data_IF_005973712258
#
_entry.id   IF_005973712258
#
_cell.length_a   1.000
_cell.length_b   1.000
_cell.length_c   1.000
_cell.angle_alpha   90.00
_cell.angle_beta   90.00
_cell.angle_gamma   90.00
#
_symmetry.space_group_name_H-M   'P 1'
#
loop_
_entity.id
_entity.type
_entity.pdbx_description
1 polymer ?
#
# COMPACT_ATOMS: atom_id res chain seq x y z
N UNK A 1 36.88 34.01 -21.18
CA UNK A 1 37.33 33.10 -21.95
C UNK A 1 38.16 32.27 -21.48
N UNK A 2 37.73 31.07 -20.57
CA UNK A 2 38.32 29.77 -19.96
C UNK A 2 39.62 29.37 -20.81
N UNK A 3 40.53 29.49 -20.84
CA UNK A 3 41.34 28.17 -20.97
C UNK A 3 41.32 26.68 -20.61
N UNK A 4 40.78 25.97 -21.04
CA UNK A 4 40.60 24.56 -19.97
C UNK A 4 41.95 23.34 -20.41
N UNK A 5 42.97 23.83 -19.77
CA UNK A 5 44.28 22.64 -20.18
C UNK A 5 43.98 21.18 -19.32
N UNK A 6 42.75 21.10 -19.21
CA UNK A 6 41.89 19.86 -17.56
C UNK A 6 40.79 19.97 -17.83
N UNK A 7 40.02 18.83 -18.43
CA UNK A 7 38.24 18.93 -18.37
C UNK A 7 38.18 17.97 -17.60
N UNK A 8 37.53 18.17 -16.45
CA UNK A 8 36.45 16.91 -15.47
C UNK A 8 35.13 17.42 -15.79
N UNK A 9 34.35 16.50 -14.82
CA UNK A 9 33.29 16.85 -13.83
C UNK A 9 33.34 15.82 -13.01
N UNK A 10 33.03 16.90 -12.10
CA UNK A 10 32.72 16.03 -10.45
C UNK A 10 31.29 16.87 -9.66
N UNK A 11 30.62 15.66 -9.79
CA UNK A 11 29.54 15.86 -9.21
C UNK A 11 29.33 15.48 -7.75
N UNK A 12 29.57 16.91 -7.26
CA UNK A 12 29.22 16.33 -5.19
C UNK A 12 28.08 15.68 -4.88
N UNK A 13 27.06 16.45 -5.54
CA UNK A 13 25.68 15.88 -5.20
C UNK A 13 25.35 14.52 -5.42
N UNK A 14 25.91 13.96 -6.16
CA UNK A 14 25.17 12.35 -6.96
C UNK A 14 23.80 12.46 -7.42
N UNK A 15 23.55 13.59 -7.93
CA UNK A 15 21.88 13.85 -8.52
C UNK A 15 21.99 14.65 -10.18
N UNK A 16 23.37 14.47 -10.43
CA UNK A 16 23.47 15.01 -12.03
C UNK A 16 23.30 14.16 -13.10
N UNK A 17 22.43 13.83 -13.74
CA UNK A 17 22.77 13.17 -14.76
C UNK A 17 23.51 13.39 -16.01
N UNK A 18 23.81 14.60 -16.61
CA UNK A 18 24.36 15.16 -16.90
C UNK A 18 24.88 16.84 -17.25
N UNK A 19 25.81 17.11 -17.47
CA UNK A 19 26.45 18.48 -16.85
C UNK A 19 27.49 18.42 -18.08
N UNK A 20 27.10 19.89 -18.92
CA UNK A 20 28.16 20.57 -19.76
C UNK A 20 29.38 21.53 -19.41
N UNK A 21 30.49 21.21 -19.72
CA UNK A 21 31.76 21.95 -19.64
C UNK A 21 32.22 22.73 -20.23
N UNK A 22 32.60 23.79 -20.45
CA UNK A 22 32.17 24.83 -19.24
C UNK A 22 30.27 24.94 -19.07
N UNK A 23 29.74 25.36 -17.69
CA UNK A 23 28.42 25.29 -17.84
C UNK A 23 27.43 26.92 -18.33
N UNK A 24 28.52 27.88 -18.68
CA UNK A 24 28.28 28.93 -20.01
C UNK A 24 28.78 29.25 -20.94
N UNK A 25 28.37 29.44 -21.79
CA UNK A 25 29.43 29.97 -23.07
C UNK A 25 29.68 28.53 -24.08
N UNK A 26 30.67 28.49 -24.71
CA UNK A 26 31.59 27.51 -24.99
C UNK A 26 32.91 27.54 -24.78
N UNK A 27 33.70 26.38 -24.68
CA UNK A 27 35.19 25.87 -23.61
C UNK A 27 35.79 26.20 -24.92
N UNK A 28 37.27 26.85 -25.13
CA UNK A 28 38.42 26.87 -25.42
C UNK A 28 39.38 25.59 -25.21
N UNK A 29 39.30 24.96 -26.02
CA UNK A 29 40.15 23.91 -25.84
C UNK A 29 41.60 23.66 -26.64
N UNK A 30 42.64 23.46 -26.29
CA UNK A 30 43.90 23.39 -27.04
C UNK A 30 44.10 22.39 -26.86
N UNK A 31 44.84 21.87 -28.39
CA UNK A 31 45.64 20.87 -28.77
C UNK A 31 46.85 20.59 -27.49
N UNK A 32 46.44 18.99 -27.23
CA UNK A 32 47.02 19.01 -25.90
C UNK A 32 46.13 19.03 -24.55
N UNK A 33 45.12 19.32 -24.80
CA UNK A 33 44.37 19.30 -23.12
C UNK A 33 43.80 18.19 -23.03
N UNK A 34 43.60 17.60 -22.00
CA UNK A 34 43.39 16.40 -21.23
C UNK A 34 42.05 15.91 -20.93
N UNK A 35 41.03 15.38 -21.18
CA UNK A 35 39.95 15.03 -20.97
C UNK A 35 39.92 14.07 -19.46
N UNK A 36 39.12 14.14 -18.68
CA UNK A 36 39.37 13.18 -17.15
C UNK A 36 38.04 12.37 -17.45
N UNK A 37 37.17 11.36 -17.85
CA UNK A 37 35.98 10.29 -17.61
C UNK A 37 36.39 9.95 -16.80
N UNK A 38 35.19 9.42 -15.74
CA UNK A 38 35.50 8.31 -14.66
C UNK A 38 34.85 7.39 -14.58
N UNK A 39 35.17 6.84 -13.94
CA UNK A 39 34.17 5.23 -13.99
C UNK A 39 32.79 5.65 -13.35
N UNK A 40 31.87 5.10 -14.72
CA UNK A 40 30.76 5.21 -14.27
C UNK A 40 30.41 6.92 -14.88
N UNK A 41 31.23 7.17 -16.01
CA UNK A 41 30.58 8.40 -16.21
C UNK A 41 30.85 8.15 -18.00
N UNK A 42 30.24 9.03 -19.36
CA UNK A 42 31.04 8.94 -20.30
C UNK A 42 31.18 10.73 -20.79
N UNK A 43 31.43 10.65 -21.69
CA UNK A 43 31.51 12.32 -21.70
C UNK A 43 31.46 12.45 -23.31
N UNK A 44 30.30 13.55 -24.06
CA UNK A 44 30.18 13.64 -24.67
C UNK A 44 31.29 15.18 -25.95
N UNK A 45 31.83 15.08 -26.55
CA UNK A 45 32.09 16.49 -27.49
C UNK A 45 30.90 17.18 -28.14
N UNK A 46 31.05 17.97 -28.04
CA UNK A 46 29.49 18.73 -29.01
C UNK A 46 30.48 20.02 -29.63
N UNK A 47 30.30 19.92 -30.86
CA UNK A 47 30.39 21.30 -31.74
C UNK A 47 29.44 21.74 -32.43
N UNK A 48 29.59 23.20 -32.42
CA UNK A 48 28.42 23.79 -33.34
C UNK A 48 26.72 23.38 -33.59
N UNK A 49 26.69 22.91 -32.26
CA UNK A 49 25.06 22.25 -31.56
C UNK A 49 25.34 20.17 -32.07
N UNK A 50 26.07 20.20 -32.05
CA UNK A 50 26.27 18.59 -32.93
C UNK A 50 27.36 17.58 -31.89
N UNK A 51 26.87 16.56 -31.44
CA UNK A 51 27.23 15.83 -30.55
C UNK A 51 28.69 14.94 -31.41
N UNK A 52 29.68 14.87 -31.54
CA UNK A 52 30.61 14.49 -32.53
C UNK A 52 31.62 12.82 -31.81
N UNK A 53 32.21 13.06 -30.89
CA UNK A 53 32.45 11.90 -30.30
C UNK A 53 31.99 11.43 -29.21
N UNK A 54 32.18 10.28 -28.44
CA UNK A 54 32.08 9.73 -27.12
C UNK A 54 33.07 9.23 -26.89
N UNK A 55 33.74 9.73 -25.24
CA UNK A 55 34.53 9.26 -24.59
C UNK A 55 34.61 8.73 -23.12
N UNK A 56 35.08 6.82 -23.33
CA UNK A 56 34.68 6.40 -22.24
C UNK A 56 35.46 6.76 -21.38
N UNK A 57 35.77 5.64 -20.10
CA UNK A 57 36.05 6.11 -19.05
C UNK A 57 37.75 6.02 -19.02
N UNK A 58 38.22 6.84 -18.56
CA UNK A 58 39.68 6.91 -18.61
C UNK A 58 40.72 8.65 -19.04
N UNK A 59 41.92 8.49 -19.10
CA UNK A 59 42.38 10.05 -19.40
C UNK A 59 42.38 10.25 -21.08
N UNK A 60 41.85 10.70 -21.72
CA UNK A 60 41.92 11.54 -23.47
C UNK A 60 42.64 12.49 -23.24
N UNK A 61 43.86 12.33 -24.25
CA UNK A 61 44.23 13.77 -24.52
C UNK A 61 43.45 13.55 -26.13
N UNK A 62 43.48 15.58 -26.09
CA UNK A 62 42.88 15.50 -27.55
C UNK A 62 44.13 15.98 -28.26
N UNK A 63 44.56 15.05 -28.74
CA UNK A 63 45.10 15.01 -30.50
C UNK A 63 44.61 14.33 -31.56
N UNK A 64 44.82 14.89 -32.36
CA UNK A 64 44.55 14.43 -33.90
C UNK A 64 44.25 13.03 -33.98
N UNK A 65 45.16 11.93 -33.39
CA UNK A 65 44.83 10.59 -33.48
C UNK A 65 43.85 10.29 -32.60
N UNK A 66 43.58 10.68 -31.50
CA UNK A 66 42.41 9.71 -30.67
C UNK A 66 40.97 10.68 -31.25
N UNK A 67 40.66 11.82 -31.86
CA UNK A 67 39.59 11.98 -32.29
C UNK A 67 39.51 11.93 -33.94
N UNK A 68 38.95 11.69 -34.73
CA UNK A 68 38.97 11.20 -35.94
C UNK A 68 38.19 12.08 -36.68
N UNK A 69 37.25 13.09 -35.80
CA UNK A 69 36.29 13.97 -36.56
C UNK A 69 36.86 15.15 -36.65
N UNK A 70 37.79 15.64 -35.66
CA UNK A 70 38.79 16.60 -35.50
C UNK A 70 39.74 16.91 -36.16
N UNK A 71 40.37 15.65 -36.70
CA UNK A 71 41.55 16.01 -38.01
C UNK A 71 41.46 16.86 -39.37
N UNK A 72 40.00 16.36 -39.85
CA UNK A 72 39.91 16.88 -40.66
C UNK A 72 39.63 18.92 -40.82
N UNK A 73 39.19 19.04 -39.36
CA UNK A 73 39.00 20.49 -39.20
C UNK A 73 40.72 20.68 -38.89
N UNK A 74 41.24 20.19 -38.07
CA UNK A 74 43.10 20.89 -37.88
C UNK A 74 43.96 20.71 -39.26
N UNK A 75 43.34 20.56 -40.00
CA UNK A 75 44.16 20.65 -41.79
C UNK A 75 43.80 21.69 -42.05
N UNK A 76 42.85 22.94 -41.80
CA UNK A 76 43.55 24.14 -41.68
C UNK A 76 44.52 24.93 -41.33
N UNK A 77 45.11 26.03 -42.19
CA UNK A 77 46.37 26.50 -41.69
C UNK A 77 46.49 28.03 -40.43
N UNK A 78 45.83 27.11 -39.70
CA UNK A 78 45.87 28.01 -38.21
C UNK A 78 47.23 27.78 -37.76
N UNK A 79 48.18 28.46 -37.73
CA UNK A 79 49.17 28.50 -36.84
C UNK A 79 48.84 28.24 -35.24
N UNK A 80 49.76 27.95 -34.52
CA UNK A 80 49.60 26.87 -33.41
C UNK A 80 48.79 27.53 -32.66
N UNK A 81 47.78 28.29 -32.84
CA UNK A 81 46.83 29.29 -31.46
C UNK A 81 45.22 29.02 -32.49
N UNK A 82 44.83 28.16 -32.71
CA UNK A 82 43.56 27.39 -32.90
C UNK A 82 42.72 27.21 -31.82
N UNK A 83 41.90 28.30 -31.15
CA UNK A 83 40.72 27.96 -30.32
C UNK A 83 39.56 27.11 -30.99
N UNK A 84 39.99 25.88 -30.42
CA UNK A 84 38.40 25.36 -31.07
C UNK A 84 37.76 25.80 -29.90
N UNK A 85 36.22 25.98 -30.00
CA UNK A 85 35.04 26.19 -29.33
C UNK A 85 34.70 24.75 -29.49
N UNK A 86 34.51 23.65 -28.47
CA UNK A 86 33.57 23.10 -28.01
C UNK A 86 33.14 22.43 -26.58
N UNK A 87 32.22 22.39 -26.36
CA UNK A 87 31.76 22.04 -25.21
C UNK A 87 31.53 20.44 -25.08
N UNK A 88 31.82 20.06 -23.66
CA UNK A 88 32.23 18.58 -23.49
C UNK A 88 30.81 18.30 -22.30
N UNK A 89 30.02 17.41 -22.92
CA UNK A 89 28.65 16.88 -21.84
C UNK A 89 29.59 15.45 -21.43
N UNK A 90 29.21 15.63 -19.97
CA UNK A 90 29.37 14.36 -19.08
C UNK A 90 28.02 13.92 -18.64
N UNK A 91 28.10 12.47 -18.96
CA UNK A 91 26.91 11.68 -18.12
C UNK A 91 26.98 10.92 -17.48
N UNK A 92 26.24 10.59 -16.12
CA UNK A 92 26.40 9.87 -15.04
C UNK A 92 25.75 8.56 -15.45
N UNK A 93 26.30 7.39 -15.84
CA UNK A 93 26.18 5.72 -15.74
C UNK A 93 25.13 5.34 -14.50
N UNK A 94 25.64 6.40 -13.32
CA UNK A 94 25.38 5.58 -12.16
C UNK A 94 24.03 5.21 -12.15
N UNK A 95 23.64 4.56 -10.97
CA UNK A 95 21.97 4.73 -10.41
C UNK A 95 21.41 5.19 -9.61
N UNK A 96 20.42 6.07 -10.01
CA UNK A 96 19.88 6.95 -8.84
C UNK A 96 18.59 6.55 -8.43
N UNK A 97 19.01 5.99 -6.80
CA UNK A 97 18.01 5.57 -5.98
C UNK A 97 17.39 6.08 -5.39
N UNK A 98 16.37 6.04 -4.43
CA UNK A 98 15.03 6.98 -3.49
C UNK A 98 14.17 8.01 -4.31
N UNK A 99 14.53 7.95 -5.33
CA UNK A 99 13.48 8.85 -6.26
C UNK A 99 12.01 8.57 -5.70
N UNK A 100 11.57 9.77 -5.32
CA UNK A 100 9.77 9.76 -5.00
C UNK A 100 9.03 10.36 -6.24
N UNK A 101 8.01 9.42 -5.85
CA UNK A 101 6.66 10.02 -6.34
C UNK A 101 5.44 9.86 -5.81
N UNK A 102 4.77 11.08 -5.91
CA UNK A 102 3.56 10.52 -5.27
C UNK A 102 2.15 11.32 -6.09
N UNK A 103 1.31 11.31 -5.55
CA UNK A 103 -0.50 11.97 -6.34
C UNK A 103 -0.75 12.94 -5.22
N UNK A 104 0.18 14.11 -6.15
CA UNK A 104 -0.37 15.54 -5.14
C UNK A 104 -2.19 15.50 -4.84
N UNK A 105 -3.33 15.10 -5.57
CA UNK A 105 -4.30 15.17 -5.00
C UNK A 105 -4.83 13.86 -4.67
N UNK A 106 -5.99 13.31 -4.31
CA UNK A 106 -6.35 12.25 -3.80
C UNK A 106 -7.31 11.71 -5.37
N UNK A 107 -6.98 10.90 -5.56
CA UNK A 107 -7.48 10.35 -6.88
C UNK A 107 -8.93 9.74 -6.90
N UNK A 108 -10.06 9.82 -7.29
CA UNK A 108 -11.54 8.96 -7.52
C UNK A 108 -11.40 7.53 -7.77
N UNK A 109 -11.45 6.74 -7.17
CA UNK A 109 -11.14 5.28 -7.74
C UNK A 109 -12.87 4.67 -7.44
N UNK A 110 -13.40 3.79 -8.43
CA UNK A 110 -14.24 2.93 -7.94
C UNK A 110 -14.17 1.65 -6.95
N UNK A 111 -14.71 1.75 -6.01
CA UNK A 111 -13.78 0.27 -4.84
C UNK A 111 -15.65 -0.11 -4.87
N UNK A 112 -15.45 -2.15 -4.93
CA UNK A 112 -15.87 -2.98 -4.41
C UNK A 112 -17.28 -2.76 -3.36
N UNK A 113 -15.95 -2.52 -2.15
CA UNK A 113 -17.12 -2.14 -1.33
C UNK A 113 -17.74 -1.46 -0.58
N UNK A 114 -17.55 0.14 -0.83
CA UNK A 114 -17.55 1.19 -0.70
C UNK A 114 -17.96 2.03 -1.98
N UNK A 115 -18.15 1.67 -2.89
CA UNK A 115 -18.47 2.41 -4.24
C UNK A 115 -17.59 3.32 -5.12
N UNK A 116 -17.53 4.29 -4.03
CA UNK A 116 -16.49 5.18 -4.32
C UNK A 116 -15.47 5.54 -3.04
N UNK A 117 -13.87 5.26 -3.69
CA UNK A 117 -13.05 5.72 -2.79
C UNK A 117 -12.11 6.93 -3.30
N UNK A 118 -11.80 7.89 -2.27
CA UNK A 118 -10.09 8.83 -3.21
C UNK A 118 -9.33 7.91 -2.22
N UNK A 119 -8.25 8.21 -3.59
CA UNK A 119 -6.81 7.11 -2.55
C UNK A 119 -5.98 8.30 -2.96
N UNK A 120 -4.99 8.16 -2.01
CA UNK A 120 -3.26 8.65 -2.57
C UNK A 120 -2.41 7.52 -2.59
N UNK A 121 -1.30 7.51 -4.31
CA UNK A 121 -0.32 7.03 -3.64
C UNK A 121 0.85 7.63 -3.67
N UNK A 122 1.63 6.86 -2.99
CA UNK A 122 3.35 7.48 -3.03
C UNK A 122 4.31 6.14 -2.94
N UNK A 123 5.11 6.33 -3.49
CA UNK A 123 6.62 5.54 -3.47
C UNK A 123 7.96 5.79 -3.82
N UNK A 124 8.32 4.98 -4.36
CA UNK A 124 10.08 5.57 -4.94
C UNK A 124 10.04 4.63 -6.11
N UNK A 125 11.02 5.18 -6.87
CA UNK A 125 11.72 4.20 -8.45
C UNK A 125 13.28 4.89 -8.29
N UNK A 126 13.88 3.76 -9.36
CA UNK A 126 15.27 3.83 -9.39
C UNK A 126 15.47 3.91 -10.75
N UNK A 127 16.65 4.91 -11.08
CA UNK A 127 16.56 5.13 -12.44
C UNK A 127 18.09 4.81 -13.06
N UNK A 128 18.35 4.79 -14.50
CA UNK A 128 19.78 4.59 -14.74
C UNK A 128 19.56 4.91 -15.87
N UNK A 129 20.66 6.07 -16.61
CA UNK A 129 20.99 6.64 -18.03
C UNK A 129 21.30 5.06 -18.65
N UNK A 130 20.23 4.85 -19.89
CA UNK A 130 20.44 3.62 -20.67
C UNK A 130 21.11 3.88 -22.07
N UNK A 131 20.47 5.37 -22.80
CA UNK A 131 21.12 5.85 -23.98
C UNK A 131 21.48 7.46 -23.79
N UNK A 132 22.72 7.16 -23.41
CA UNK A 132 23.28 8.85 -23.05
C UNK A 132 23.35 10.26 -24.26
N UNK A 133 23.52 9.67 -25.61
CA UNK A 133 23.15 10.27 -26.86
C UNK A 133 21.80 10.36 -26.92
N UNK A 134 20.35 9.95 -26.56
CA UNK A 134 19.55 10.27 -26.57
C UNK A 134 19.04 11.02 -25.55
N UNK A 135 19.17 10.84 -24.37
CA UNK A 135 19.09 11.77 -23.13
C UNK A 135 19.62 13.22 -23.69
N UNK A 136 20.73 13.37 -24.06
CA UNK A 136 21.37 14.22 -24.55
C UNK A 136 20.62 15.43 -25.16
N UNK A 137 20.26 14.74 -26.41
CA UNK A 137 19.57 14.94 -27.86
C UNK A 137 18.12 15.45 -26.95
N UNK A 138 17.20 14.49 -26.53
CA UNK A 138 15.90 14.90 -26.34
C UNK A 138 15.64 15.80 -25.04
N UNK A 139 16.62 15.96 -24.10
CA UNK A 139 16.01 16.66 -22.89
C UNK A 139 17.17 17.57 -22.57
N UNK A 140 18.33 17.07 -22.68
CA UNK A 140 19.55 18.17 -22.19
C UNK A 140 19.52 19.16 -22.99
N UNK A 141 19.57 19.16 -24.49
CA UNK A 141 19.50 20.12 -25.84
C UNK A 141 21.04 21.26 -25.30
N UNK A 142 20.32 22.73 -24.77
CA UNK A 142 21.26 23.70 -24.53
C UNK A 142 21.34 23.95 -22.98
N UNK A 143 20.87 23.04 -22.04
CA UNK A 143 21.00 23.38 -20.91
C UNK A 143 21.96 22.79 -20.48
N UNK A 144 22.75 23.74 -19.35
CA UNK A 144 23.91 23.87 -19.05
C UNK A 144 23.52 22.70 -17.96
N UNK A 145 23.05 21.58 -17.47
CA UNK A 145 22.89 20.82 -16.37
C UNK A 145 21.60 20.09 -16.37
N UNK A 146 21.70 19.10 -16.14
CA UNK A 146 20.34 18.42 -16.46
C UNK A 146 20.15 17.51 -14.96
N UNK A 147 19.05 17.90 -14.06
CA UNK A 147 19.26 16.77 -12.89
C UNK A 147 18.54 15.84 -12.64
N UNK A 148 18.12 14.75 -11.86
CA UNK A 148 17.35 14.30 -11.47
C UNK A 148 15.59 14.78 -11.14
N UNK A 149 15.96 16.44 -10.37
CA UNK A 149 14.88 16.55 -10.11
C UNK A 149 14.11 16.93 -11.54
N UNK A 150 14.89 17.64 -12.40
CA UNK A 150 14.48 17.76 -14.03
C UNK A 150 13.66 16.39 -14.49
N UNK A 151 14.10 15.31 -14.33
CA UNK A 151 13.22 13.90 -14.76
C UNK A 151 11.92 13.89 -13.94
N UNK A 152 11.83 14.46 -12.52
CA UNK A 152 10.37 13.96 -11.81
C UNK A 152 9.87 15.02 -12.51
N UNK A 153 10.55 16.83 -12.65
CA UNK A 153 9.22 17.21 -12.79
C UNK A 153 8.65 17.54 -14.39
N UNK A 154 9.28 16.52 -15.11
CA UNK A 154 8.83 16.01 -16.48
C UNK A 154 7.96 15.02 -16.52
N UNK A 155 8.36 14.29 -15.78
CA UNK A 155 7.34 12.35 -15.66
C UNK A 155 6.38 12.85 -15.09
N UNK A 156 6.32 13.45 -13.74
CA UNK A 156 5.01 13.41 -12.76
C UNK A 156 4.26 13.50 -13.31
N UNK A 157 3.47 14.30 -14.22
CA UNK A 157 2.39 14.14 -15.04
C UNK A 157 2.24 12.47 -15.53
N UNK A 158 3.27 11.88 -16.30
CA UNK A 158 2.98 10.25 -17.12
C UNK A 158 2.83 9.85 -15.41
N UNK A 159 3.47 9.51 -14.43
CA UNK A 159 4.32 8.57 -13.94
C UNK A 159 2.19 8.43 -12.87
N UNK A 160 2.04 9.66 -12.42
CA UNK A 160 0.44 10.11 -11.95
C UNK A 160 -0.57 9.31 -12.80
N UNK A 161 -0.46 9.35 -13.84
CA UNK A 161 -1.55 9.16 -14.85
C UNK A 161 -1.76 7.56 -15.19
N UNK A 162 -0.04 7.40 -15.52
CA UNK A 162 -0.07 5.44 -15.92
C UNK A 162 -0.09 4.73 -14.33
N UNK A 163 -0.33 5.55 -13.15
CA UNK A 163 -0.14 4.47 -12.01
C UNK A 163 -1.65 4.22 -11.66
N UNK A 164 -2.34 5.98 -11.56
CA UNK A 164 -3.60 5.87 -11.60
C UNK A 164 -4.74 4.80 -12.00
N UNK A 165 -4.53 4.68 -14.05
CA UNK A 165 -4.37 3.48 -14.60
C UNK A 165 -4.44 2.57 -14.24
N UNK A 166 -3.38 1.82 -13.71
CA UNK A 166 -2.70 0.42 -13.38
C UNK A 166 -3.71 0.34 -12.40
N UNK A 167 -3.47 1.12 -11.03
CA UNK A 167 -4.80 0.97 -9.74
C UNK A 167 -6.15 0.72 -10.03
N UNK A 168 -7.20 1.66 -11.16
CA UNK A 168 -8.24 1.63 -11.43
C UNK A 168 -8.53 0.21 -12.45
N UNK A 169 -7.47 -0.18 -12.89
CA UNK A 169 -7.89 -1.05 -14.03
C UNK A 169 -7.87 -2.70 -13.06
N UNK A 170 -6.30 -2.99 -12.29
CA UNK A 170 -6.64 -3.84 -11.21
C UNK A 170 -7.61 -4.33 -10.13
N UNK A 171 -8.55 -2.38 -9.48
CA UNK A 171 -9.47 -2.43 -9.12
C UNK A 171 -10.88 -2.92 -9.51
N UNK A 172 -10.43 -3.14 -11.14
CA UNK A 172 -11.97 -3.16 -11.65
C UNK A 172 -11.65 -4.83 -12.04
N UNK A 173 -10.84 -4.93 -12.56
CA UNK A 173 -10.74 -6.85 -13.11
C UNK A 173 -10.50 -7.79 -11.85
N UNK A 174 -10.13 -7.13 -10.52
CA UNK A 174 -9.73 -8.15 -9.63
C UNK A 174 -11.12 -8.23 -8.56
N UNK A 175 -11.96 -7.15 -9.06
CA UNK A 175 -12.97 -6.58 -7.92
C UNK A 175 -12.26 -6.49 -6.83
N UNK A 176 -11.20 -5.81 -6.25
CA UNK A 176 -10.95 -5.31 -5.03
C UNK A 176 -11.05 -4.42 -4.82
N UNK A 177 -11.52 -4.41 -3.36
CA UNK A 177 -11.78 -2.90 -2.50
C UNK A 177 -10.08 -2.52 -2.26
N UNK A 178 -10.14 -1.49 -1.84
CA UNK A 178 -8.84 -0.39 -1.78
C UNK A 178 -8.40 -1.16 -0.23
N UNK A 179 -9.09 -1.31 0.56
CA UNK A 179 -8.16 -2.15 1.84
C UNK A 179 -7.64 -3.74 1.26
N UNK A 180 -8.04 -4.24 0.16
CA UNK A 180 -7.31 -5.36 -0.29
C UNK A 180 -6.13 -5.02 -0.96
N UNK A 181 -5.98 -3.79 -1.68
CA UNK A 181 -4.43 -3.55 -2.34
C UNK A 181 -3.41 -3.53 -1.82
N UNK A 182 -3.08 -3.30 0.08
CA UNK A 182 -2.27 -3.16 0.63
C UNK A 182 -1.65 -5.06 0.66
N UNK A 183 -2.25 -5.74 0.36
CA UNK A 183 -1.76 -6.95 0.02
C UNK A 183 -1.20 -7.49 -1.73
N UNK A 184 -1.33 -6.31 -2.73
CA UNK A 184 -0.84 -6.77 -3.69
C UNK A 184 -0.05 -5.36 -4.35
N UNK A 185 0.93 -5.14 -3.47
CA UNK A 185 1.73 -3.90 -3.50
C UNK A 185 3.14 -4.56 -4.15
N UNK A 186 3.11 -5.42 -4.43
CA UNK A 186 4.75 -5.91 -5.20
C UNK A 186 3.31 -6.10 -6.46
N UNK A 187 2.71 -7.15 -7.04
CA UNK A 187 2.46 -7.09 -8.11
C UNK A 187 1.74 -5.31 -8.93
N UNK A 188 0.94 -4.49 -8.34
CA UNK A 188 1.07 -3.36 -8.84
C UNK A 188 2.24 -2.56 -9.50
N UNK A 189 3.64 -2.47 -8.21
CA UNK A 189 4.52 -2.46 -8.55
C UNK A 189 5.45 -2.53 -9.68
N UNK A 190 5.29 -3.83 -9.97
CA UNK A 190 5.37 -4.66 -11.64
C UNK A 190 4.47 -4.32 -12.81
N UNK A 191 3.41 -4.46 -12.53
CA UNK A 191 3.00 -3.48 -13.61
C UNK A 191 2.15 -2.41 -14.08
N UNK A 192 3.07 -1.02 -12.97
CA UNK A 192 3.00 -0.02 -12.88
C UNK A 192 4.33 0.49 -13.74
N UNK A 193 5.37 -0.38 -13.20
CA UNK A 193 6.59 -0.52 -13.61
C UNK A 193 6.93 -0.68 -15.52
N UNK A 194 5.91 -1.85 -16.03
CA UNK A 194 5.83 -1.97 -17.32
C UNK A 194 4.89 -1.20 -18.22
N UNK A 195 4.11 -0.48 -17.38
CA UNK A 195 3.17 0.18 -18.20
C UNK A 195 4.02 2.04 -17.97
N UNK A 196 5.08 2.32 -17.39
CA UNK A 196 5.72 3.58 -17.35
C UNK A 196 7.73 3.09 -18.18
N UNK A 197 8.14 2.19 -18.11
CA UNK A 197 9.50 1.75 -18.59
C UNK A 197 9.04 2.49 -20.05
N UNK A 198 8.17 2.29 -20.71
CA UNK A 198 8.46 3.38 -22.47
C UNK A 198 8.22 4.80 -22.50
N UNK A 199 7.72 5.52 -21.16
CA UNK A 199 7.69 7.06 -20.97
C UNK A 199 9.59 7.22 -20.54
N UNK A 200 9.79 6.42 -19.93
CA UNK A 200 11.54 6.78 -19.39
C UNK A 200 12.24 6.56 -20.72
N UNK A 201 12.28 5.41 -21.46
CA UNK A 201 13.16 5.27 -22.35
C UNK A 201 13.29 5.97 -23.56
N UNK A 202 11.35 6.83 -23.66
CA UNK A 202 12.34 8.02 -24.62
C UNK A 202 12.84 9.17 -24.21
N UNK A 203 13.41 9.14 -22.79
CA UNK A 203 14.33 10.27 -22.56
C UNK A 203 15.57 9.21 -22.92
N UNK A 204 15.68 8.15 -22.72
CA UNK A 204 16.91 7.61 -23.25
C UNK A 204 17.70 7.05 -21.38
N UNK A 205 16.43 7.16 -20.82
CA UNK A 205 16.23 6.56 -19.34
C UNK A 205 16.30 4.95 -19.13
N UNK A 206 16.60 4.28 -18.49
CA UNK A 206 15.57 3.37 -17.94
C UNK A 206 15.07 3.51 -16.27
N UNK A 207 14.21 2.76 -16.62
CA UNK A 207 13.33 2.51 -15.23
C UNK A 207 13.59 1.14 -14.44
N UNK A 208 14.44 1.01 -13.61
CA UNK A 208 15.41 -0.02 -13.20
C UNK A 208 14.18 -0.77 -12.33
N UNK A 209 13.80 0.06 -11.59
CA UNK A 209 12.67 -0.47 -10.25
C UNK A 209 11.59 0.10 -10.05
N UNK A 210 10.06 0.08 -10.10
CA UNK A 210 9.43 0.98 -9.09
C UNK A 210 8.09 0.73 -8.09
N UNK A 211 7.92 1.17 -7.27
CA UNK A 211 8.19 1.16 -6.08
C UNK A 211 6.65 1.51 -5.71
N UNK A 212 5.62 0.90 -5.26
CA UNK A 212 4.43 1.17 -4.37
C UNK A 212 4.33 1.00 -3.05
N UNK A 213 5.23 2.34 -2.10
CA UNK A 213 5.17 2.29 -0.96
C UNK A 213 3.92 2.33 -0.23
N UNK A 214 2.99 2.81 -0.49
CA UNK A 214 1.85 3.00 -0.08
C UNK A 214 0.48 3.36 -0.62
N UNK A 215 -0.64 2.85 -0.38
CA UNK A 215 -1.99 3.60 -0.69
C UNK A 215 -2.97 4.20 0.01
N UNK A 216 -2.98 5.34 0.72
CA UNK A 216 -3.71 5.72 1.72
C UNK A 216 -5.18 6.36 1.22
N UNK A 217 -6.07 6.08 2.09
CA UNK A 217 -7.50 6.51 1.83
C UNK A 217 -7.48 7.47 3.06
N UNK A 218 -8.42 8.58 2.01
CA UNK A 218 -8.95 9.72 2.87
C UNK A 218 -9.58 9.01 4.44
N UNK A 219 -9.15 9.95 6.06
CA UNK A 219 -9.45 9.73 7.47
C UNK A 219 -10.92 9.09 7.81
N UNK A 220 -12.00 9.98 6.34
CA UNK A 220 -13.11 9.58 7.00
C UNK A 220 -13.51 8.32 6.83
N UNK A 221 -13.23 7.49 5.69
CA UNK A 221 -13.02 6.08 5.47
C UNK A 221 -12.60 5.17 6.43
N UNK A 222 -10.93 5.90 6.36
CA UNK A 222 -10.16 4.96 7.45
C UNK A 222 -11.07 4.94 8.92
N UNK A 223 -12.32 5.87 9.58
CA UNK A 223 -12.67 5.74 10.73
C UNK A 223 -13.80 5.04 10.32
N UNK A 224 -14.23 4.92 9.45
CA UNK A 224 -15.78 4.24 9.60
C UNK A 224 -15.28 2.61 8.88
N UNK A 225 -14.44 2.64 8.30
CA UNK A 225 -13.44 0.93 8.85
C UNK A 225 -13.10 0.42 9.94
N UNK A 226 -12.74 1.60 10.74
CA UNK A 226 -12.30 1.48 12.13
C UNK A 226 -13.66 0.93 12.65
N UNK A 227 -14.55 1.33 12.51
CA UNK A 227 -15.98 1.39 13.34
C UNK A 227 -16.82 -0.03 12.91
N UNK A 228 -16.37 -0.44 11.89
CA UNK A 228 -17.25 -1.35 11.25
C UNK A 228 -15.97 -2.65 11.63
N UNK A 229 -14.57 -2.52 11.97
CA UNK A 229 -13.71 -3.71 12.48
C UNK A 229 -14.29 -3.74 13.45
N UNK A 230 -14.32 -2.29 14.66
CA UNK A 230 -14.89 -2.67 16.13
C UNK A 230 -16.47 -3.20 16.16
N UNK A 231 -17.02 -2.84 15.32
CA UNK A 231 -18.56 -3.42 15.47
C UNK A 231 -18.41 -5.21 14.99
N UNK A 232 -17.36 -5.61 14.18
CA UNK A 232 -17.28 -7.13 14.07
C UNK A 232 -16.50 -7.18 14.60
N UNK A 233 -15.38 -6.94 15.43
CA UNK A 233 -14.90 -7.43 16.14
C UNK A 233 -15.42 -7.50 18.15
N UNK A 234 -16.43 -6.69 18.50
CA UNK A 234 -17.67 -7.41 19.21
C UNK A 234 -18.73 -7.66 19.32
N UNK A 235 -18.72 -8.67 18.23
CA UNK A 235 -20.05 -9.68 18.00
C UNK A 235 -21.09 -8.90 17.25
N UNK A 236 -20.94 -8.37 16.72
CA UNK A 236 -21.75 -7.41 15.21
C UNK A 236 -22.84 -6.24 15.90
N UNK A 237 -23.60 -5.61 15.35
CA UNK A 237 -23.99 -4.58 15.81
C UNK A 237 -24.59 -4.10 17.49
N UNK A 238 -25.29 -5.36 17.71
CA UNK A 238 -26.02 -5.50 19.22
C UNK A 238 -24.62 -5.26 20.21
N UNK A 239 -23.23 -6.16 20.30
CA UNK A 239 -22.08 -6.36 20.83
C UNK A 239 -21.84 -4.56 20.74
N UNK A 240 -21.54 -4.19 19.52
CA UNK A 240 -21.17 -2.34 19.89
C UNK A 240 -22.54 -1.40 20.07
N UNK A 241 -23.29 -1.79 20.23
CA UNK A 241 -24.33 -0.67 20.77
C UNK A 241 -24.67 -1.07 22.16
N UNK A 242 -24.17 -2.06 22.83
CA UNK A 242 -23.98 -2.48 24.19
C UNK A 242 -22.66 -1.76 24.46
N UNK A 243 -21.68 -1.42 23.88
CA UNK A 243 -20.51 -0.98 24.47
C UNK A 243 -20.61 0.11 24.37
N UNK A 244 -21.00 1.04 23.01
CA UNK A 244 -21.51 2.47 23.47
C UNK A 244 -22.07 2.95 24.63
N UNK A 245 -23.39 1.96 24.41
CA UNK A 245 -24.37 2.30 25.76
C UNK A 245 -23.36 2.60 27.22
N UNK A 246 -22.49 1.58 27.46
CA UNK A 246 -21.82 1.28 28.70
C UNK A 246 -20.49 3.25 28.67
N UNK A 247 -20.44 3.34 27.38
CA UNK A 247 -19.15 4.40 27.05
C UNK A 247 -19.71 5.16 27.69
N UNK A 248 -21.16 5.62 27.03
CA UNK A 248 -21.71 6.86 27.49
C UNK A 248 -22.55 6.74 28.29
N UNK A 249 -22.30 5.86 29.42
CA UNK A 249 -22.97 5.88 30.96
C UNK A 249 -21.50 6.15 31.51
N UNK A 250 -20.48 5.86 31.05
CA UNK A 250 -19.41 6.23 31.46
C UNK A 250 -19.07 7.50 31.93
N UNK A 251 -19.26 8.29 30.72
CA UNK A 251 -18.80 9.54 30.25
C UNK A 251 -19.64 10.49 31.01
N UNK A 252 -20.61 9.89 30.96
CA UNK A 252 -22.13 10.51 31.29
C UNK A 252 -21.67 10.78 33.07
N UNK A 253 -21.01 9.51 33.57
CA UNK A 253 -20.77 9.54 35.00
C UNK A 253 -19.55 10.32 35.75
N UNK A 254 -18.63 10.19 34.52
CA UNK A 254 -17.09 11.46 34.28
C UNK A 254 -17.58 12.59 34.43
N UNK A 255 -18.98 13.39 33.58
CA UNK A 255 -19.39 14.82 33.69
C UNK A 255 -20.88 14.95 34.67
N UNK A 256 -20.73 14.57 35.25
CA UNK A 256 -21.86 14.49 36.43
C UNK A 256 -21.41 15.26 37.45
N UNK A 257 -20.19 15.73 37.95
CA UNK A 257 -20.01 16.69 39.10
C UNK A 257 -20.17 18.36 38.71
N UNK A 258 -21.23 18.37 38.82
CA UNK A 258 -21.70 19.97 38.98
C UNK A 258 -22.53 20.86 37.79
N UNK A 259 -23.16 20.12 37.39
CA UNK A 259 -24.48 20.69 36.89
C UNK A 259 -25.77 20.70 36.15
N UNK A 260 -26.74 21.59 36.94
CA UNK A 260 -28.01 21.43 36.63
C UNK A 260 -28.72 21.00 35.74
N UNK A 261 -27.75 21.18 34.24
CA UNK A 261 -27.93 20.18 33.49
C UNK A 261 -27.93 18.95 33.00
N UNK A 262 -27.12 18.70 33.83
CA UNK A 262 -26.97 16.89 33.79
C UNK A 262 -28.25 15.99 34.75
N UNK A 263 -28.80 17.17 35.72
CA UNK A 263 -30.10 16.46 36.24
C UNK A 263 -31.29 16.43 35.46
N UNK A 264 -31.47 17.18 34.84
CA UNK A 264 -32.75 17.89 33.62
C UNK A 264 -32.68 16.32 32.45
N UNK A 265 -31.65 16.71 31.96
CA UNK A 265 -31.36 15.51 31.10
C UNK A 265 -31.22 14.05 31.25
N UNK A 266 -31.01 13.67 32.45
CA UNK A 266 -31.28 12.56 33.46
C UNK A 266 -32.52 12.57 33.47
N UNK A 267 -33.43 13.27 33.39
CA UNK A 267 -34.82 13.09 34.07
C UNK A 267 -35.97 12.98 32.71
N UNK A 268 -35.63 14.48 31.91
CA UNK A 268 -36.53 14.30 31.06
C UNK A 268 -35.93 13.51 29.59
N UNK A 269 -34.66 13.18 29.79
CA UNK A 269 -34.24 12.13 28.82
C UNK A 269 -34.75 10.61 28.79
N UNK A 270 -34.86 10.44 30.27
CA UNK A 270 -34.93 8.92 31.20
C UNK A 270 -36.43 8.44 30.49
N UNK A 271 -37.51 9.56 30.73
CA UNK A 271 -38.41 8.88 30.77
C UNK A 271 -39.17 8.74 29.52
N UNK A 272 -38.52 9.81 28.25
CA UNK A 272 -39.24 9.50 26.88
C UNK A 272 -38.03 8.32 26.03
N UNK A 273 -36.93 8.67 26.45
CA UNK A 273 -36.14 7.81 25.78
C UNK A 273 -36.21 6.15 26.36
N UNK A 274 -37.05 5.88 27.97
CA UNK A 274 -36.54 5.11 28.40
C UNK A 274 -38.27 4.16 28.00
N UNK A 275 -39.26 5.50 27.47
CA UNK A 275 -40.24 4.19 26.77
C UNK A 275 -39.89 3.95 24.96
N UNK A 276 -39.01 4.59 24.47
CA UNK A 276 -39.04 4.41 23.27
C UNK A 276 -37.51 3.27 22.94
N UNK A 277 -36.65 3.64 24.19
CA UNK A 277 -35.22 2.41 24.21
C UNK A 277 -36.12 1.08 25.16
N UNK A 278 -36.74 1.85 25.29
CA UNK A 278 -37.18 0.16 26.54
C UNK A 278 -38.19 -0.70 25.22
N UNK A 279 -38.99 0.03 24.38
CA UNK A 279 -39.44 -0.75 22.87
C UNK A 279 -38.80 -1.48 22.16
N UNK A 280 -37.32 -1.21 22.36
CA UNK A 280 -36.30 -0.74 21.11
C UNK A 280 -34.63 -2.34 21.78
N UNK A 281 -34.96 -1.75 22.98
CA UNK A 281 -34.05 -2.28 24.06
C UNK A 281 -34.10 -3.70 24.59
N UNK A 282 -35.58 -4.07 24.95
CA UNK A 282 -36.10 -5.18 25.57
C UNK A 282 -35.79 -6.21 24.91
N UNK A 283 -35.13 -6.90 23.51
CA UNK A 283 -34.34 -7.59 23.54
C UNK A 283 -33.03 -7.95 23.70
N UNK A 284 -32.34 -6.54 24.21
CA UNK A 284 -30.97 -6.84 24.19
C UNK A 284 -30.84 -6.47 25.80
N UNK A 285 -31.70 -6.07 26.75
CA UNK A 285 -31.84 -6.33 28.14
C UNK A 285 -32.96 -7.04 28.80
N UNK A 286 -33.09 -8.35 28.00
CA UNK A 286 -33.40 -9.63 28.53
C UNK A 286 -31.94 -10.71 29.00
N UNK A 287 -31.76 -10.48 30.08
CA UNK A 287 -30.79 -11.27 31.31
C UNK A 287 -31.07 -12.27 29.90
N UNK A 288 -30.19 -13.13 29.49
CA UNK A 288 -29.61 -14.15 29.04
C UNK A 288 -30.59 -15.31 29.64
N UNK A 289 -31.50 -16.23 29.30
CA UNK A 289 -32.57 -17.03 29.82
C UNK A 289 -31.14 -17.33 30.89
N UNK A 290 -31.13 -17.28 32.43
CA UNK A 290 -30.16 -17.86 33.49
C UNK A 290 -30.79 -19.33 32.53
N UNK A 291 -29.53 -20.27 32.79
CA UNK A 291 -29.56 -21.76 32.20
C UNK A 291 -30.93 -22.01 33.33
N UNK A 292 -31.77 -22.65 32.65
CA UNK A 292 -32.74 -22.80 32.97
C UNK A 292 -32.17 -24.07 34.12
N UNK A 293 -33.20 -23.60 35.53
CA UNK A 293 -32.75 -24.27 36.89
C UNK A 293 -33.07 -25.93 35.68
N UNK A 294 -31.66 -26.79 36.13
CA UNK A 294 -32.31 -28.28 35.30
C UNK A 294 -33.77 -29.25 35.74
N UNK A 295 -34.62 -29.34 35.73
CA UNK A 295 -35.65 -30.43 35.26
C UNK A 295 -35.56 -30.80 36.22
N UNK A 296 -36.26 -31.13 37.75
CA UNK A 296 -36.17 -31.86 38.48
C UNK A 296 -37.66 -32.78 38.62
N UNK A 297 -37.09 -33.82 38.54
CA UNK A 297 -37.82 -35.46 38.31
C UNK A 297 -37.57 -36.03 39.61
N UNK A 298 -39.02 -36.59 40.40
CA UNK A 298 -38.51 -37.75 41.63
C UNK A 298 -38.33 -39.34 41.06
N UNK A 299 -37.49 -39.82 42.02
CA UNK A 299 -37.11 -41.07 41.74
C UNK A 299 -38.29 -42.01 41.80
N UNK A 300 -38.64 -43.34 40.80
CA UNK A 300 -39.72 -43.64 40.62
C UNK A 300 -39.47 -44.94 42.30
N UNK A 301 -38.50 -45.02 43.05
CA UNK A 301 -38.15 -45.95 43.81
C UNK A 301 -38.17 -45.57 45.40
N UNK A 302 -37.63 -43.97 45.51
CA UNK A 302 -37.35 -43.76 46.70
C UNK A 302 -37.83 -42.46 47.35
N UNK A 303 -38.44 -41.49 46.01
CA UNK A 303 -39.02 -40.59 46.27
C UNK A 303 -37.66 -38.57 46.15
N UNK A 304 -36.56 -39.11 45.84
CA UNK A 304 -35.83 -38.25 46.18
C UNK A 304 -35.61 -37.22 44.83
N UNK A 305 -35.47 -36.33 45.27
CA UNK A 305 -35.21 -35.24 43.53
C UNK A 305 -34.36 -35.39 42.93
N UNK A 306 -34.28 -36.12 41.85
CA UNK A 306 -32.97 -35.97 40.56
C UNK A 306 -33.05 -35.25 39.85
N UNK A 307 -31.78 -35.20 39.48
CA UNK A 307 -31.82 -33.97 37.70
C UNK A 307 -32.10 -34.96 36.65
N UNK A 308 -33.65 -34.03 35.73
CA UNK A 308 -34.24 -34.95 34.89
C UNK A 308 -33.01 -36.02 33.80
N UNK A 309 -31.97 -35.33 33.56
CA UNK A 309 -31.12 -36.40 32.68
C UNK A 309 -30.25 -36.96 33.60
N UNK A 310 -30.68 -37.50 35.28
CA UNK A 310 -29.09 -38.02 35.69
C UNK A 310 -29.62 -39.85 35.47
N UNK A 311 -28.55 -40.45 34.92
CA UNK A 311 -28.67 -41.72 34.53
C UNK A 311 -28.94 -42.80 35.75
N UNK A 312 -28.54 -42.24 36.95
CA UNK A 312 -28.83 -42.94 38.54
C UNK A 312 -29.60 -41.96 39.43
N UNK A 313 -30.40 -42.79 40.19
CA UNK A 313 -30.71 -41.52 41.48
C UNK A 313 -29.22 -41.65 42.53
N UNK A 314 -29.09 -40.01 43.24
CA UNK A 314 -27.93 -39.85 43.81
C UNK A 314 -28.59 -40.36 45.23
N UNK A 315 -29.45 -40.60 45.82
CA UNK A 315 -29.74 -40.99 46.76
C UNK A 315 -29.94 -42.66 47.56
N UNK A 316 -30.29 -43.56 46.18
CA UNK A 316 -30.69 -44.89 46.53
C UNK A 316 -30.21 -45.56 45.16
N UNK A 317 -29.18 -45.45 44.27
CA UNK A 317 -28.36 -45.80 43.05
C UNK A 317 -29.40 -46.48 42.08
N UNK A 318 -30.96 -46.50 42.01
CA UNK A 318 -32.10 -46.87 41.16
C UNK A 318 -31.24 -46.06 39.78
N UNK A 319 -31.76 -47.15 39.09
CA UNK A 319 -30.81 -46.60 37.50
C UNK A 319 -32.21 -45.87 37.27
N UNK A 320 -32.23 -44.76 36.28
CA UNK A 320 -33.23 -43.89 35.96
C UNK A 320 -33.01 -43.88 34.44
N UNK A 321 -32.26 -44.86 33.93
CA UNK A 321 -32.42 -45.08 32.09
C UNK A 321 -33.72 -45.53 31.94
N UNK A 322 -34.22 -45.17 31.05
CA UNK A 322 -35.45 -46.34 30.39
C UNK A 322 -35.11 -47.26 29.68
N UNK A 323 -35.73 -48.27 29.96
CA UNK A 323 -35.74 -49.64 29.71
C UNK A 323 -35.17 -49.65 27.77
N UNK A 324 -34.60 -50.41 27.68
CA UNK A 324 -34.32 -50.84 26.08
C UNK A 324 -34.52 -51.90 25.46
N UNK A 325 -35.14 -52.19 24.69
CA UNK A 325 -35.67 -53.56 23.67
C UNK A 325 -34.44 -54.70 23.85
N UNK A 326 -34.07 -55.59 24.59
CA UNK A 326 -33.25 -56.47 24.03
C UNK A 326 -33.09 -56.97 21.99
N UNK A 327 -34.21 -56.80 21.54
CA UNK A 327 -33.96 -57.11 20.30
C UNK A 327 -33.82 -55.97 19.14
N UNK A 328 -34.43 -54.87 19.37
CA UNK A 328 -34.57 -53.60 18.35
C UNK A 328 -33.82 -52.13 19.19
N UNK A 329 -33.43 -52.45 20.51
CA UNK A 329 -32.69 -51.54 21.38
C UNK A 329 -33.80 -50.11 21.39
N UNK A 330 -35.02 -50.26 20.79
CA UNK A 330 -36.21 -48.88 20.89
C UNK A 330 -36.49 -48.92 22.65
N UNK A 331 -36.59 -47.79 23.04
CA UNK A 331 -36.95 -47.06 24.07
C UNK A 331 -37.86 -47.37 24.30
N UNK A 332 -38.23 -48.22 25.90
CA UNK A 332 -39.87 -48.76 25.97
C UNK A 332 -40.19 -47.62 27.33
N UNK A 333 -41.18 -47.20 27.72
CA UNK A 333 -41.74 -47.03 28.53
C UNK A 333 -41.67 -47.87 29.66
N UNK A 334 -41.66 -47.45 30.88
CA UNK A 334 -41.68 -48.23 32.27
C UNK A 334 -42.61 -48.97 32.55
N UNK A 335 -42.00 -50.65 32.96
CA UNK A 335 -43.36 -51.33 33.04
C UNK A 335 -44.21 -51.94 31.47
N UNK A 336 -43.57 -51.87 30.24
CA UNK A 336 -44.07 -52.58 29.04
C UNK A 336 -43.86 -54.10 29.15
N UNK A 337 -44.95 -54.26 28.67
CA UNK A 337 -44.87 -55.73 28.71
C UNK A 337 -44.36 -56.49 27.09
N UNK A 338 -44.54 -55.63 26.47
CA UNK A 338 -44.42 -56.07 25.33
C UNK A 338 -43.23 -54.95 24.32
N UNK A 339 -42.49 -54.90 23.44
CA UNK A 339 -42.16 -53.63 22.79
C UNK A 339 -43.20 -53.18 21.57
N UNK A 340 -43.31 -51.73 21.47
CA UNK A 340 -43.98 -51.17 20.56
C UNK A 340 -43.87 -51.46 19.54
N UNK A 341 -42.26 -51.32 19.26
CA UNK A 341 -41.62 -51.20 17.49
C UNK A 341 -41.23 -52.95 17.08
N UNK A 342 -41.74 -53.85 17.97
CA UNK A 342 -40.93 -55.06 17.57
C UNK A 342 -42.17 -56.00 18.10
N UNK A 343 -42.60 -56.00 18.95
CA UNK A 343 -43.77 -57.23 19.31
C UNK A 343 -42.87 -57.95 20.28
N UNK A 344 -41.74 -57.79 20.89
CA UNK A 344 -41.27 -58.89 21.48
C UNK A 344 -41.77 -58.44 22.54
N UNK A 345 -41.92 -60.02 23.43
CA UNK A 345 -41.90 -60.06 25.07
C UNK A 345 -41.31 -59.63 25.76
N UNK A 346 -41.31 -58.96 26.79
CA UNK A 346 -40.71 -57.98 28.29
C UNK A 346 -40.60 -58.87 29.11
N UNK A 347 -41.37 -60.01 29.38
CA UNK A 347 -41.32 -60.50 30.90
C UNK A 347 -39.85 -61.60 30.90
N UNK A 348 -39.45 -61.15 32.10
CA UNK A 348 -38.05 -61.42 33.00
C UNK A 348 -38.51 -61.51 34.27
#
# INVERSE_FOLDING_TARGET
MALLDLVEYLDPTGNILAARVPPDGSGELRLGSQCIVREGQLAFFARDGRFLDMLIPGRHTLTTANIPLLVELLKLPFGNKSPFRADVYYVSLQQHTDLRWGTPQPIPMRDSQFGLARIRAFGTYIIQVAEPRKLLSSVVGTRGRFSVQDVEEQLRSSIIARVADVIAEWMRERKLSVVDLATEYDELSEAAHDALKGDFANLGLELTRFYINTITIPEELERRLDQAGGVAAMGGIDGYTRFKAAEALEDAAKSGGNSLAGAGVGLGVGVNLGAVMGSALTPALQPAPAPSAPAMKHCPQCGGQVVANAKFCSECGHSLRAPSCPKCSAALPVGAKFCTECGTSLNS
#
